data_IF_868619664647
#
_entry.id   IF_868619664647
#
_cell.length_a   1.000
_cell.length_b   1.000
_cell.length_c   1.000
_cell.angle_alpha   90.00
_cell.angle_beta   90.00
_cell.angle_gamma   90.00
#
_symmetry.space_group_name_H-M   'P 1'
#
loop_
_entity.id
_entity.type
_entity.pdbx_description
1 polymer ?
#
# COMPACT_ATOMS: atom_id res chain seq x y z
N UNK A 1 -12.01 0.33 11.39
CA UNK A 1 -11.00 -0.39 10.52
C UNK A 1 -11.00 -1.59 11.22
N UNK A 2 -10.67 -2.96 10.46
CA UNK A 2 -10.65 -4.07 10.59
C UNK A 2 -9.81 -4.44 9.42
N UNK A 3 -8.86 -5.98 9.25
CA UNK A 3 -8.01 -6.44 8.72
C UNK A 3 -9.45 -7.77 7.82
N UNK A 4 -9.02 -7.79 6.68
CA UNK A 4 -9.27 -8.34 5.13
C UNK A 4 -7.97 -8.69 4.58
N UNK A 5 -8.01 -10.46 5.33
CA UNK A 5 -6.62 -11.06 4.13
C UNK A 5 -7.50 -11.91 3.66
N UNK A 6 -7.04 -12.24 2.44
CA UNK A 6 -7.43 -12.99 1.32
C UNK A 6 -6.02 -14.48 1.30
N UNK A 7 -6.82 -15.59 1.78
CA UNK A 7 -5.83 -16.36 1.70
C UNK A 7 -5.23 -16.96 -0.09
N UNK A 8 -4.12 -16.92 -0.33
CA UNK A 8 -3.89 -17.27 -1.55
C UNK A 8 -3.35 -16.44 -2.52
N UNK A 9 -3.67 -15.39 -1.88
CA UNK A 9 -4.06 -14.21 -2.60
C UNK A 9 -2.99 -12.96 -2.40
N UNK A 10 -2.48 -13.03 -1.27
CA UNK A 10 -1.41 -12.27 -0.43
C UNK A 10 -1.99 -10.73 -0.78
N UNK A 11 -3.12 -10.66 -0.36
CA UNK A 11 -4.45 -9.20 -0.66
C UNK A 11 -4.82 -9.04 0.76
N UNK A 12 -4.18 -7.61 0.95
CA UNK A 12 -4.40 -7.47 2.59
C UNK A 12 -5.46 -5.74 2.72
N UNK A 13 -6.48 -6.12 2.84
CA UNK A 13 -7.22 -4.73 3.33
C UNK A 13 -6.86 -3.90 4.37
N UNK A 14 -6.37 -2.40 4.67
CA UNK A 14 -6.85 -2.12 5.89
C UNK A 14 -7.39 -0.98 5.93
N UNK A 15 -7.99 -0.82 7.30
CA UNK A 15 -8.42 0.75 7.60
C UNK A 15 -7.52 1.47 8.27
N UNK A 16 -6.92 2.80 8.15
CA UNK A 16 -5.78 3.34 8.80
C UNK A 16 -6.07 4.72 10.05
N UNK A 17 -7.08 5.27 9.63
CA UNK A 17 -8.22 6.13 10.58
C UNK A 17 -7.15 6.98 10.38
N UNK A 18 -6.93 7.84 11.51
CA UNK A 18 -5.73 9.27 11.83
C UNK A 18 -4.66 8.15 11.50
N UNK A 19 -3.20 9.67 11.18
CA UNK A 19 -2.02 9.32 11.63
C UNK A 19 -1.55 9.05 12.78
N UNK A 20 -1.89 9.43 13.76
CA UNK A 20 -1.95 8.95 14.93
C UNK A 20 -1.44 7.49 15.22
N UNK A 21 -2.36 6.68 14.21
CA UNK A 21 -2.01 5.31 14.23
C UNK A 21 -0.80 4.79 14.45
N UNK A 22 0.20 5.97 13.59
CA UNK A 22 1.62 4.90 13.85
C UNK A 22 2.49 5.25 15.08
N UNK A 23 1.82 5.48 15.99
CA UNK A 23 2.45 5.67 17.29
C UNK A 23 1.33 4.97 18.61
N UNK A 24 0.44 4.83 18.08
CA UNK A 24 -1.07 4.23 18.74
C UNK A 24 -0.07 2.71 19.61
N UNK A 25 -0.68 2.22 20.62
CA UNK A 25 -0.83 0.57 20.67
C UNK A 25 -1.68 0.36 21.27
N UNK A 26 -2.67 -0.26 20.59
CA UNK A 26 -3.74 -0.93 20.67
C UNK A 26 -3.99 -2.13 19.88
N UNK A 27 -5.55 -3.12 20.46
CA UNK A 27 -5.48 -4.13 19.47
C UNK A 27 -5.71 -4.41 18.51
N UNK A 28 -5.91 -2.90 17.34
CA UNK A 28 -5.72 -3.20 16.18
C UNK A 28 -4.17 -3.04 15.66
N UNK A 29 -3.59 -2.21 16.10
CA UNK A 29 -1.65 -2.16 15.86
C UNK A 29 -1.08 -3.31 16.05
N UNK A 30 -1.39 -4.13 17.25
CA UNK A 30 -1.21 -5.47 17.69
C UNK A 30 -1.68 -6.86 16.72
N UNK A 31 -2.94 -6.73 16.10
CA UNK A 31 -3.41 -7.34 15.01
C UNK A 31 -2.38 -6.96 13.78
N UNK A 32 -2.15 -5.91 13.20
CA UNK A 32 -1.44 -5.14 12.41
C UNK A 32 0.11 -5.99 13.08
N UNK A 33 0.46 -5.84 13.70
CA UNK A 33 1.85 -6.78 14.06
C UNK A 33 1.96 -7.92 13.90
N UNK A 34 1.21 -8.74 14.14
CA UNK A 34 1.02 -10.07 14.59
C UNK A 34 0.66 -10.76 12.48
N UNK A 35 -0.04 -9.97 11.56
CA UNK A 35 -0.16 -10.29 10.48
C UNK A 35 1.12 -9.96 9.35
N UNK A 36 1.60 -8.91 10.34
CA UNK A 36 3.02 -8.82 9.11
C UNK A 36 3.85 -9.76 9.51
N UNK A 37 4.00 -10.40 11.10
CA UNK A 37 4.94 -11.28 11.29
C UNK A 37 4.69 -12.36 10.61
N UNK A 38 3.26 -12.97 10.58
CA UNK A 38 3.08 -13.99 9.75
C UNK A 38 3.51 -14.39 8.16
N UNK A 39 3.38 -12.87 7.81
CA UNK A 39 3.74 -12.49 6.48
C UNK A 39 4.85 -12.97 5.62
N UNK A 40 5.69 -11.95 7.11
CA UNK A 40 7.23 -12.31 7.22
C UNK A 40 7.72 -13.70 6.80
N UNK A 41 7.33 -14.48 8.17
CA UNK A 41 7.58 -16.36 8.72
C UNK A 41 6.91 -16.64 7.28
N UNK A 42 6.47 -16.41 6.65
CA UNK A 42 5.60 -16.92 5.20
C UNK A 42 6.70 -17.89 4.82
N UNK A 43 6.58 -18.91 4.12
CA UNK A 43 7.27 -19.38 3.02
C UNK A 43 7.03 -18.85 1.43
N UNK A 44 5.46 -18.02 1.32
CA UNK A 44 5.74 -17.05 0.59
C UNK A 44 6.13 -15.69 0.72
N UNK A 45 6.86 -15.52 1.63
CA UNK A 45 6.97 -14.12 1.44
C UNK A 45 7.46 -13.18 1.01
N UNK A 46 6.32 -11.72 0.65
CA UNK A 46 6.75 -11.18 -0.29
C UNK A 46 7.90 -10.66 -0.86
N UNK A 47 7.88 -10.67 -2.30
CA UNK A 47 9.38 -9.67 -3.03
C UNK A 47 9.16 -7.89 -2.80
N UNK A 48 7.87 -7.40 -2.91
CA UNK A 48 7.39 -6.16 -2.73
C UNK A 48 6.19 -6.14 -2.43
N UNK A 49 5.73 -4.65 -1.94
CA UNK A 49 4.28 -4.54 -1.40
C UNK A 49 3.86 -3.35 -2.69
N UNK A 50 2.51 -4.11 -3.31
CA UNK A 50 1.92 -2.92 -4.36
C UNK A 50 1.18 -1.89 -3.17
N UNK A 51 1.64 -0.64 -2.75
CA UNK A 51 0.36 -0.05 -1.64
C UNK A 51 -0.73 1.04 -2.71
N UNK A 52 -1.93 0.49 -2.59
CA UNK A 52 -2.98 1.31 -3.04
C UNK A 52 -3.38 2.06 -1.75
N UNK A 53 -3.01 3.66 -1.90
CA UNK A 53 -3.42 4.35 -1.07
C UNK A 53 -4.53 5.22 -1.91
N UNK A 54 -5.31 5.55 -0.84
CA UNK A 54 -6.59 6.21 -0.51
C UNK A 54 -6.15 8.00 -0.47
N UNK A 55 -4.89 8.12 -0.12
CA UNK A 55 -4.07 9.49 -0.05
C UNK A 55 -3.76 9.83 -1.45
N UNK A 56 -3.41 9.00 -2.28
CA UNK A 56 -2.88 9.50 -3.64
C UNK A 56 -4.64 9.24 -4.42
N UNK A 57 -5.12 10.17 -4.14
CA UNK A 57 -6.37 10.44 -5.11
C UNK A 57 -6.22 11.18 -6.18
N UNK A 58 -6.35 10.63 -7.16
CA UNK A 58 -6.08 11.96 -8.31
C UNK A 58 -6.91 11.15 -9.97
N UNK A 59 -6.67 12.73 -10.79
CA UNK A 59 -7.45 12.09 -11.96
C UNK A 59 -6.61 10.98 -12.74
N UNK A 60 -6.54 9.83 -12.77
CA UNK A 60 -5.42 9.04 -12.94
C UNK A 60 -4.68 7.80 -12.48
N UNK A 61 -4.45 7.18 -13.20
CA UNK A 61 -3.60 5.74 -12.47
C UNK A 61 -2.22 5.86 -12.73
N UNK A 62 -1.68 6.29 -11.65
CA UNK A 62 0.01 6.60 -11.58
C UNK A 62 1.00 5.63 -10.58
N UNK A 63 1.89 5.21 -11.00
CA UNK A 63 2.54 4.14 -10.26
C UNK A 63 4.70 4.81 -9.83
N UNK A 64 4.73 4.75 -8.74
CA UNK A 64 6.36 5.22 -8.59
C UNK A 64 7.07 4.52 -8.95
N UNK A 65 8.27 4.84 -9.38
CA UNK A 65 9.59 4.15 -10.36
C UNK A 65 10.89 4.04 -8.95
N UNK A 66 10.87 4.99 -7.89
CA UNK A 66 11.61 5.57 -8.13
C UNK A 66 12.72 4.63 -6.80
N UNK A 67 13.87 4.39 -6.78
CA UNK A 67 14.44 3.35 -6.02
C UNK A 67 14.74 3.60 -4.14
N UNK A 68 14.10 4.24 -4.34
CA UNK A 68 14.42 4.88 -2.90
C UNK A 68 13.41 6.19 -2.51
N UNK A 69 11.99 5.84 -2.77
CA UNK A 69 10.81 6.84 -2.49
C UNK A 69 11.14 7.69 -1.47
N UNK A 70 10.77 8.82 -1.53
CA UNK A 70 10.53 9.64 -0.48
C UNK A 70 9.34 9.45 0.53
N UNK A 71 9.74 9.58 2.03
CA UNK A 71 8.40 9.76 3.02
C UNK A 71 7.57 10.79 2.74
N UNK A 72 6.90 11.20 2.68
CA UNK A 72 5.99 12.50 3.08
C UNK A 72 4.91 12.38 4.14
N UNK A 73 4.80 13.68 4.83
CA UNK A 73 4.03 13.69 5.75
C UNK A 73 2.59 14.67 5.40
N UNK A 74 2.09 14.00 4.92
CA UNK A 74 1.16 14.65 4.12
C UNK A 74 -0.55 14.53 5.17
N UNK A 75 -0.44 15.74 6.60
CA UNK A 75 -1.04 15.86 7.59
C UNK A 75 -0.83 17.10 8.35
N UNK A 76 -1.44 17.52 8.95
CA UNK A 76 -1.50 18.78 10.04
C UNK A 76 -1.91 18.75 11.34
N UNK A 77 -0.91 19.43 12.28
CA UNK A 77 -1.76 19.18 13.30
C UNK A 77 -1.03 18.44 14.47
N UNK A 78 -0.19 17.33 14.38
CA UNK A 78 -0.12 16.52 14.50
C UNK A 78 0.76 16.62 15.87
N UNK A 79 1.29 15.66 17.01
CA UNK A 79 2.70 15.76 17.96
C UNK A 79 3.83 16.01 17.10
N UNK A 80 4.76 16.35 17.35
CA UNK A 80 6.04 16.50 16.69
C UNK A 80 7.02 15.06 16.37
N UNK A 81 6.51 13.80 17.55
CA UNK A 81 7.37 12.82 17.38
C UNK A 81 6.76 11.56 15.52
N UNK A 82 5.25 12.07 15.68
CA UNK A 82 4.65 11.36 14.27
C UNK A 82 5.73 12.27 13.02
N UNK A 83 6.18 13.40 13.16
CA UNK A 83 6.89 13.89 11.87
C UNK A 83 8.46 13.73 12.11
N UNK A 84 8.82 12.80 12.53
CA UNK A 84 10.14 12.51 13.27
C UNK A 84 10.16 10.81 13.04
N UNK A 85 8.73 10.03 12.88
CA UNK A 85 8.97 8.96 12.44
C UNK A 85 9.20 8.34 10.68
N UNK A 86 10.39 7.58 11.06
CA UNK A 86 10.77 7.50 9.87
C UNK A 86 10.46 6.16 9.01
N UNK A 87 10.37 5.81 8.11
CA UNK A 87 9.83 4.75 7.25
C UNK A 87 10.63 4.06 6.38
N UNK A 88 11.94 4.02 5.90
CA UNK A 88 13.06 4.13 5.31
C UNK A 88 12.60 3.17 3.90
N UNK A 89 11.49 2.81 3.61
CA UNK A 89 11.38 1.48 2.12
C UNK A 89 11.56 2.37 0.70
N UNK A 90 12.61 0.98 0.43
CA UNK A 90 13.44 0.99 -0.83
C UNK A 90 11.90 0.96 -1.68
N UNK A 91 12.42 1.18 -2.88
CA UNK A 91 11.00 0.69 -4.46
C UNK A 91 11.55 -0.44 -4.51
N UNK A 92 10.97 -0.85 -6.21
CA UNK A 92 11.09 -2.15 -6.73
C UNK A 92 10.86 -1.71 -8.33
N UNK A 93 11.84 -1.65 -8.93
CA UNK A 93 11.59 -1.78 -10.61
C UNK A 93 10.85 -2.81 -11.09
N UNK A 94 11.29 -3.74 -10.16
CA UNK A 94 10.62 -5.23 -10.99
C UNK A 94 9.25 -5.19 -11.12
N UNK A 95 8.40 -4.60 -9.43
CA UNK A 95 7.28 -4.74 -9.57
C UNK A 95 6.74 -3.52 -10.53
N UNK A 96 7.52 -2.15 -10.90
CA UNK A 96 7.04 -1.16 -11.32
C UNK A 96 6.35 -1.39 -12.79
N UNK A 97 7.82 -2.25 -13.23
CA UNK A 97 7.43 -2.82 -15.02
C UNK A 97 6.70 -4.06 -14.81
N UNK A 98 6.59 -4.71 -13.92
CA UNK A 98 4.99 -5.73 -14.06
C UNK A 98 4.02 -4.81 -14.16
N UNK A 99 3.57 -4.21 -13.35
CA UNK A 99 1.95 -3.31 -13.02
C UNK A 99 2.33 -2.18 -14.40
N UNK A 100 3.35 -1.99 -15.04
CA UNK A 100 3.11 -1.20 -16.18
C UNK A 100 2.88 -2.14 -17.60
N UNK A 101 3.37 -3.77 -17.01
CA UNK A 101 2.85 -4.69 -18.45
C UNK A 101 1.33 -5.09 -18.57
N UNK A 102 0.92 -5.00 -17.28
CA UNK A 102 -0.10 -5.51 -17.52
C UNK A 102 -1.73 -4.00 -17.36
N UNK A 103 -1.16 -3.26 -17.22
CA UNK A 103 -2.14 -1.84 -17.04
C UNK A 103 -1.25 -1.10 -18.26
N UNK A 104 -0.81 -1.77 -19.41
CA UNK A 104 -0.20 -0.81 -20.45
C UNK A 104 -0.45 0.69 -20.53
N UNK A 105 -1.34 1.38 -21.90
CA UNK A 105 -1.27 2.68 -21.83
C UNK A 105 -2.36 3.20 -20.32
N UNK A 106 -3.12 2.55 -19.41
CA UNK A 106 -3.77 3.02 -18.52
C UNK A 106 -2.97 3.15 -17.27
N UNK A 107 -2.34 3.21 -16.96
CA UNK A 107 -1.18 3.69 -16.45
C UNK A 107 0.05 4.26 -16.45
N UNK A 108 0.18 5.54 -15.80
CA UNK A 108 1.40 6.29 -16.12
C UNK A 108 2.51 6.01 -14.77
N UNK A 109 3.55 6.76 -14.95
CA UNK A 109 4.90 6.78 -14.08
C UNK A 109 5.28 8.16 -13.25
N UNK A 110 4.99 8.34 -12.01
CA UNK A 110 4.50 9.40 -11.47
C UNK A 110 5.69 9.20 -9.84
N UNK A 111 6.22 10.02 -10.08
CA UNK A 111 7.39 9.97 -8.80
C UNK A 111 7.05 11.41 -8.21
N UNK A 112 6.41 12.18 -8.20
CA UNK A 112 6.21 13.18 -7.50
C UNK A 112 5.24 13.63 -6.44
N UNK A 113 4.66 12.19 -5.88
CA UNK A 113 4.03 11.51 -4.64
C UNK A 113 5.04 10.84 -4.18
N UNK A 114 5.18 10.69 -2.63
CA UNK A 114 5.72 9.73 -2.11
C UNK A 114 5.48 8.52 -0.98
N UNK A 115 5.78 8.10 -0.07
CA UNK A 115 5.19 6.77 0.42
C UNK A 115 3.91 7.99 1.74
N UNK A 116 3.15 7.47 1.12
CA UNK A 116 2.17 8.63 2.58
C UNK A 116 1.72 8.05 3.45
N UNK A 117 1.37 9.12 4.61
CA UNK A 117 1.40 8.83 5.99
C UNK A 117 0.02 7.48 6.26
N UNK A 118 -1.14 7.35 4.68
CA UNK A 118 -1.85 6.43 4.82
C UNK A 118 -1.23 5.17 4.93
N UNK A 119 -0.19 4.63 3.98
CA UNK A 119 0.82 4.00 3.94
C UNK A 119 1.69 3.73 4.98
N UNK A 120 2.87 4.75 5.76
CA UNK A 120 3.83 4.61 6.42
C UNK A 120 3.03 4.37 7.59
N UNK A 121 1.67 4.79 8.42
CA UNK A 121 1.44 4.62 9.68
C UNK A 121 0.96 3.45 9.79
N UNK A 122 0.73 2.67 8.65
CA UNK A 122 -0.09 1.15 8.46
C UNK A 122 1.41 -0.34 8.57
N UNK A 123 1.77 0.10 7.63
CA UNK A 123 3.34 -0.67 7.25
C UNK A 123 4.35 -0.49 8.98
N UNK A 124 5.05 0.46 9.19
CA UNK A 124 5.09 0.56 10.71
C UNK A 124 5.19 -0.47 11.68
N UNK A 125 3.47 -0.81 11.79
CA UNK A 125 3.42 -2.05 12.51
C UNK A 125 3.31 -3.28 11.81
N UNK A 126 3.07 -3.73 10.48
CA UNK A 126 3.48 -4.52 9.77
C UNK A 126 4.23 -4.92 9.68
N UNK A 127 5.16 -4.00 9.22
CA UNK A 127 6.70 -4.25 8.70
C UNK A 127 7.47 -3.39 9.05
N UNK A 128 7.64 -3.65 10.43
CA UNK A 128 8.79 -2.50 11.06
C UNK A 128 10.01 -2.82 10.26
N UNK A 129 10.88 -1.46 10.08
CA UNK A 129 11.97 -1.47 9.60
C UNK A 129 12.52 -1.28 7.68
N UNK A 130 10.82 -1.63 7.78
CA UNK A 130 10.91 -1.21 5.81
C UNK A 130 11.88 -2.93 5.26
N UNK A 131 11.51 -3.93 6.11
CA UNK A 131 12.16 -5.39 5.32
C UNK A 131 11.58 -5.64 4.15
N UNK A 132 10.61 -4.91 3.39
CA UNK A 132 10.08 -5.36 2.28
C UNK A 132 9.74 -3.95 1.10
N UNK A 133 10.20 -4.03 0.29
CA UNK A 133 10.19 -2.60 -1.29
C UNK A 133 8.64 -2.83 -1.05
N UNK A 134 8.56 -1.22 -1.00
CA UNK A 134 7.17 -0.35 -1.65
C UNK A 134 7.28 -0.53 -2.67
N UNK A 135 6.11 -0.06 -3.64
CA UNK A 135 5.57 0.58 -4.69
C UNK A 135 4.41 1.16 -4.43
N UNK A 136 3.84 2.60 -4.59
CA UNK A 136 2.82 2.92 -4.23
C UNK A 136 1.97 3.21 -5.69
N UNK A 137 0.80 2.99 -5.80
CA UNK A 137 -0.08 3.22 -6.94
C UNK A 137 -1.08 4.07 -6.62
N UNK A 138 -1.30 5.18 -7.27
CA UNK A 138 -2.85 6.12 -7.17
C UNK A 138 -4.28 5.62 -7.19
N UNK A 139 -5.02 5.87 -6.62
CA UNK A 139 -6.78 5.88 -6.90
C UNK A 139 -7.04 6.74 -7.74
N UNK A 140 -7.51 6.08 -8.81
CA UNK A 140 -7.83 7.36 -9.52
C UNK A 140 -9.41 7.77 -9.27
N UNK A 141 -9.26 8.76 -9.54
CA UNK A 141 -10.62 9.67 -8.62
C UNK A 141 -11.99 9.87 -9.69
N UNK A 142 -11.55 9.44 -10.87
CA UNK A 142 -12.68 9.42 -12.14
C UNK A 142 -13.05 7.89 -12.17
N UNK A 143 -12.49 6.96 -11.30
CA UNK A 143 -13.04 5.77 -11.73
C UNK A 143 -14.22 5.67 -11.00
N UNK A 144 -15.28 4.78 -11.78
CA UNK A 144 -16.31 4.08 -11.51
C UNK A 144 -15.81 2.94 -10.36
N UNK A 145 -16.85 2.39 -9.74
CA UNK A 145 -16.64 1.38 -8.80
C UNK A 145 -16.36 -0.23 -9.20
N UNK A 146 -17.05 -0.11 -10.95
CA UNK A 146 -16.64 -1.10 -11.92
C UNK A 146 -15.60 -1.00 -12.29
N UNK A 147 -14.62 0.11 -12.89
CA UNK A 147 -13.93 0.38 -13.35
C UNK A 147 -12.54 0.21 -12.22
N UNK A 148 -13.05 0.24 -11.04
CA UNK A 148 -12.15 -0.39 -9.69
C UNK A 148 -12.04 -1.57 -9.69
N UNK A 149 -13.38 -2.10 -9.69
CA UNK A 149 -12.84 -3.70 -9.66
C UNK A 149 -11.89 -4.95 -11.26
N UNK A 150 -11.98 -3.98 -12.07
CA UNK A 150 -11.16 -4.14 -13.64
C UNK A 150 -10.48 -4.23 -13.01
N UNK A 151 -9.65 -2.54 -12.55
CA UNK A 151 -8.05 -2.67 -12.27
C UNK A 151 -7.89 -3.91 -11.29
N UNK A 152 -8.85 -4.05 -10.00
CA UNK A 152 -8.06 -5.12 -9.28
C UNK A 152 -8.19 -6.61 -10.18
N UNK A 153 -9.15 -6.74 -11.11
CA UNK A 153 -8.74 -7.91 -11.75
C UNK A 153 -7.85 -7.88 -12.73
N UNK A 154 -7.21 -6.56 -12.99
CA UNK A 154 -5.72 -6.65 -13.88
C UNK A 154 -4.60 -6.89 -13.17
N UNK A 155 -4.68 -6.44 -11.76
CA UNK A 155 -3.46 -6.56 -10.85
C UNK A 155 -3.10 -7.82 -10.41
N UNK A 156 -4.65 -8.73 -10.53
CA UNK A 156 -4.34 -9.99 -9.71
C UNK A 156 -3.38 -11.40 -9.99
N UNK A 157 -2.81 -11.11 -11.20
CA UNK A 157 -1.64 -11.68 -11.85
C UNK A 157 -0.22 -11.47 -10.42
N UNK A 158 0.15 -10.34 -10.07
CA UNK A 158 0.90 -9.84 -9.82
C UNK A 158 0.88 -10.77 -8.21
N UNK A 159 -0.12 -11.58 -7.59
CA UNK A 159 0.01 -11.99 -6.67
C UNK A 159 0.74 -13.49 -6.78
N UNK A 160 0.84 -14.04 -8.25
CA UNK A 160 1.19 -15.61 -8.66
C UNK A 160 2.92 -15.29 -8.73
N UNK A 161 2.92 -13.94 -9.44
CA UNK A 161 4.23 -13.46 -9.37
C UNK A 161 5.32 -13.29 -7.57
N UNK A 162 4.76 -13.07 -6.61
CA UNK A 162 5.20 -13.15 -5.34
C UNK A 162 4.92 -11.81 -4.85
N UNK A 163 4.42 -10.84 -5.49
CA UNK A 163 4.11 -9.60 -4.62
C UNK A 163 3.03 -9.66 -3.80
N UNK A 164 2.82 -8.44 -2.69
CA UNK A 164 1.61 -8.15 -1.89
C UNK A 164 0.83 -7.21 -2.45
N UNK A 165 -0.34 -7.38 -2.46
CA UNK A 165 -1.02 -6.15 -2.62
C UNK A 165 -2.01 -5.73 -1.09
N UNK A 166 -1.39 -4.44 -0.73
CA UNK A 166 -2.32 -3.80 0.21
C UNK A 166 -2.71 -2.56 -0.23
N UNK A 167 -4.00 -2.54 0.32
CA UNK A 167 -5.08 -1.35 -0.17
C UNK A 167 -5.58 -0.36 1.25
N UNK A 168 -5.55 0.93 0.80
CA UNK A 168 -6.80 1.45 2.51
C UNK A 168 -7.70 1.24 2.54
N UNK A 169 -8.04 1.02 3.79
CA UNK A 169 -9.86 0.57 4.24
C UNK A 169 -10.72 0.97 2.82
N UNK A 170 -11.00 2.61 2.93
CA UNK A 170 -11.38 3.05 1.88
C UNK A 170 -12.12 2.69 0.29
N UNK A 171 -10.74 1.63 -0.31
CA UNK A 171 -10.97 1.34 -1.09
C UNK A 171 -11.88 -0.15 -1.49
N UNK A 172 -12.01 -0.88 0.19
CA UNK A 172 -12.15 -2.01 -0.54
C UNK A 172 -13.77 -2.16 -0.39
N UNK A 173 -14.66 -1.17 0.21
CA UNK A 173 -15.79 -1.13 -0.77
C UNK A 173 -16.15 -0.70 -2.09
N UNK A 174 -14.84 -0.50 -3.32
CA UNK A 174 -14.97 -0.37 -4.41
C UNK A 174 -14.29 -1.53 -4.91
N UNK A 175 -13.57 -2.08 -4.58
CA UNK A 175 -13.01 -3.77 -5.05
C UNK A 175 -13.71 -4.86 -4.67
N UNK A 176 -14.76 -5.01 -3.65
CA UNK A 176 -15.98 -5.98 -3.50
C UNK A 176 -16.83 -6.17 -4.11
N UNK A 177 -17.07 -5.26 -5.24
CA UNK A 177 -18.12 -5.60 -5.64
C UNK A 177 -18.67 -6.90 -6.78
#
# INVERSE_FOLDING_TARGET
GGFIIMKKTTVIFTGHGSPMLAIDENDLTREMQRVGADVLTSEDRPKAILAISAHWYVPGTYIQSADKPRQIYDMYGFPEELYQLQYPAKGCSELTQDVCQLLGNDVSIDDSWGIDHGTWSVMVHMFPNAPIPVVQLSVNSTFTPDQCFELGQKLAPLREKGYLIWASGNIVHNLRR
#
